data_IF_386034530150
#
_entry.id   IF_386034530150
#
_cell.length_a   1.000
_cell.length_b   1.000
_cell.length_c   1.000
_cell.angle_alpha   90.00
_cell.angle_beta   90.00
_cell.angle_gamma   90.00
#
_symmetry.space_group_name_H-M   'P 1'
#
loop_
_entity.id
_entity.type
_entity.pdbx_description
1 polymer ?
#
# COMPACT_ATOMS: atom_id res chain seq x y z
N UNK A 1 -14.48 -19.69 -21.37
CA UNK A 1 -13.97 -19.01 -22.12
C UNK A 1 -13.19 -18.42 -20.94
N UNK A 2 -11.81 -18.55 -21.02
CA UNK A 2 -11.14 -17.61 -20.15
C UNK A 2 -10.58 -16.27 -20.52
N UNK A 3 -10.50 -15.05 -20.13
CA UNK A 3 -10.07 -13.72 -20.23
C UNK A 3 -8.92 -13.99 -20.58
N UNK A 4 -8.94 -13.12 -21.48
CA UNK A 4 -6.72 -13.08 -21.99
C UNK A 4 -6.86 -11.88 -20.90
N UNK A 5 -6.06 -12.58 -19.97
CA UNK A 5 -5.44 -11.32 -18.87
C UNK A 5 -4.46 -12.22 -17.69
N UNK A 6 -3.31 -12.53 -17.63
CA UNK A 6 -2.97 -12.77 -16.70
C UNK A 6 -2.73 -14.24 -15.82
N UNK A 7 -1.54 -15.18 -15.97
CA UNK A 7 -1.13 -16.49 -14.93
C UNK A 7 -1.67 -16.18 -13.97
N UNK A 8 -2.99 -16.27 -13.55
CA UNK A 8 -3.06 -16.71 -11.72
C UNK A 8 -3.10 -17.96 -11.81
N UNK A 9 -3.06 -18.80 -12.04
CA UNK A 9 -2.69 -19.98 -11.93
C UNK A 9 -2.25 -20.33 -10.29
N UNK A 10 -3.46 -21.38 -9.74
CA UNK A 10 -2.69 -21.82 -8.27
C UNK A 10 -1.63 -21.57 -7.86
N UNK A 11 -0.62 -22.72 -8.76
CA UNK A 11 0.34 -22.87 -8.26
C UNK A 11 1.93 -21.24 -8.58
N UNK A 12 1.40 -20.37 -9.58
CA UNK A 12 2.07 -18.64 -9.21
C UNK A 12 1.77 -18.22 -8.32
N UNK A 13 0.33 -18.25 -7.66
CA UNK A 13 0.54 -17.86 -6.77
C UNK A 13 1.06 -17.68 -5.36
N UNK A 14 1.01 -19.48 -5.28
CA UNK A 14 1.60 -20.26 -4.44
C UNK A 14 3.28 -19.98 -4.09
N UNK A 15 3.86 -19.68 -5.36
CA UNK A 15 5.23 -19.53 -5.20
C UNK A 15 5.05 -17.63 -5.33
N UNK A 16 4.53 -16.94 -5.81
CA UNK A 16 4.48 -15.29 -5.71
C UNK A 16 4.59 -15.17 -3.86
N UNK A 17 3.87 -16.09 -3.21
CA UNK A 17 3.58 -16.07 -1.37
C UNK A 17 4.80 -16.83 -1.15
N UNK A 18 5.33 -17.48 -1.54
CA UNK A 18 6.48 -17.87 -1.03
C UNK A 18 6.02 -19.14 0.21
N UNK A 19 4.56 -19.84 -0.37
CA UNK A 19 3.90 -20.73 0.27
C UNK A 19 3.06 -20.51 1.22
N UNK A 20 3.19 -19.09 1.67
CA UNK A 20 2.35 -18.40 2.43
C UNK A 20 0.97 -18.21 2.34
N UNK A 21 -0.02 -18.93 3.59
CA UNK A 21 -1.38 -18.70 2.84
C UNK A 21 -1.91 -17.32 3.68
N UNK A 22 -1.51 -16.50 4.55
CA UNK A 22 -2.35 -15.60 4.68
C UNK A 22 -1.06 -14.26 5.31
N UNK A 23 -1.24 -13.46 5.38
CA UNK A 23 -0.34 -12.21 5.78
C UNK A 23 0.12 -12.77 7.24
N UNK A 24 0.96 -12.27 8.02
CA UNK A 24 1.96 -12.36 9.05
C UNK A 24 -0.12 -11.68 9.81
N UNK A 25 0.34 -12.20 11.38
CA UNK A 25 -0.68 -11.66 12.34
C UNK A 25 -0.88 -10.34 11.83
N UNK A 26 -0.06 -9.15 12.64
CA UNK A 26 0.72 -8.04 12.52
C UNK A 26 0.61 -7.21 11.49
N UNK A 27 0.11 -7.44 10.03
CA UNK A 27 -0.10 -6.49 8.87
C UNK A 27 -1.27 -5.81 8.64
N UNK A 28 -0.55 -4.24 8.69
CA UNK A 28 -2.15 -3.02 9.32
C UNK A 28 -2.68 -3.21 7.96
N UNK A 29 -3.13 -3.97 6.78
CA UNK A 29 -3.71 -3.47 5.60
C UNK A 29 -5.09 -4.13 5.35
N UNK A 30 -6.22 -3.45 5.78
CA UNK A 30 -7.40 -3.60 5.76
C UNK A 30 -7.31 -3.05 3.97
N UNK A 31 -8.79 -3.50 3.37
CA UNK A 31 -9.33 -2.95 1.76
C UNK A 31 -8.78 -1.31 1.59
N UNK A 32 -9.08 -0.42 2.56
CA UNK A 32 -9.06 0.69 2.47
C UNK A 32 -7.83 1.39 2.81
N UNK A 33 -6.77 0.83 3.56
CA UNK A 33 -5.35 0.71 4.10
C UNK A 33 -5.05 1.67 3.25
N UNK A 34 -4.80 3.06 2.83
CA UNK A 34 -3.83 3.63 2.19
C UNK A 34 -1.88 3.35 2.20
N UNK A 35 -1.38 3.02 1.14
CA UNK A 35 -0.57 2.56 0.75
C UNK A 35 0.67 3.88 0.51
N UNK A 36 1.68 3.70 1.31
CA UNK A 36 2.70 4.87 0.50
C UNK A 36 4.13 4.19 0.20
N UNK A 37 4.56 4.61 -0.68
CA UNK A 37 6.35 3.76 -0.84
C UNK A 37 7.53 4.35 0.01
N UNK A 38 8.23 4.28 0.29
CA UNK A 38 9.26 4.78 1.57
C UNK A 38 10.50 5.07 0.79
N UNK A 39 10.71 4.08 -0.70
CA UNK A 39 11.88 4.22 -1.33
C UNK A 39 11.64 3.95 -3.19
N UNK A 40 12.10 3.91 -3.60
CA UNK A 40 12.07 3.99 -5.11
C UNK A 40 12.67 1.76 -5.69
N UNK A 41 11.63 1.37 -6.35
CA UNK A 41 12.11 0.26 -7.02
C UNK A 41 13.97 -0.03 -7.03
N UNK A 42 14.07 -1.37 -6.96
CA UNK A 42 15.66 -1.81 -7.26
C UNK A 42 15.70 -2.47 -7.82
N UNK A 43 16.96 -2.16 -9.14
CA UNK A 43 16.93 -3.63 -9.98
C UNK A 43 16.80 -5.04 -8.74
N UNK A 44 16.79 -6.41 -9.58
CA UNK A 44 16.73 -7.31 -8.81
C UNK A 44 15.76 -7.65 -7.91
N UNK A 45 14.47 -6.44 -7.46
CA UNK A 45 13.38 -6.85 -6.97
C UNK A 45 12.24 -8.20 -7.82
N UNK A 46 11.69 -8.71 -7.14
CA UNK A 46 10.57 -9.26 -7.44
C UNK A 46 9.75 -8.08 -8.24
N UNK A 47 9.39 -8.58 -9.75
CA UNK A 47 8.32 -7.70 -10.21
C UNK A 47 7.13 -6.87 -9.58
N UNK A 48 6.48 -8.09 -9.22
CA UNK A 48 5.19 -7.39 -8.04
C UNK A 48 5.50 -6.32 -6.94
N UNK A 49 6.69 -6.47 -5.94
CA UNK A 49 7.34 -5.28 -5.58
C UNK A 49 7.42 -4.39 -6.15
N UNK A 50 8.29 -4.42 -7.31
CA UNK A 50 8.56 -2.82 -7.96
C UNK A 50 7.38 -2.34 -8.65
N UNK A 51 6.39 -3.33 -8.88
CA UNK A 51 5.29 -2.84 -9.62
C UNK A 51 4.61 -2.23 -8.17
N UNK A 52 4.23 -2.87 -7.34
CA UNK A 52 3.62 -2.09 -6.06
C UNK A 52 4.33 -0.66 -5.40
N UNK A 53 5.43 -0.88 -5.35
CA UNK A 53 5.88 1.03 -5.09
C UNK A 53 5.76 1.88 -6.00
N UNK A 54 5.72 1.84 -7.43
CA UNK A 54 5.55 2.26 -8.50
C UNK A 54 4.42 2.93 -8.18
N UNK A 55 3.32 2.39 -7.64
CA UNK A 55 1.76 2.67 -7.72
C UNK A 55 1.27 3.13 -6.55
N UNK A 56 2.96 2.97 -5.26
CA UNK A 56 2.34 3.98 -4.41
C UNK A 56 2.95 4.74 -4.08
N UNK A 57 3.61 5.23 -4.91
CA UNK A 57 4.18 7.16 -5.46
C UNK A 57 3.55 8.20 -4.82
N UNK A 58 2.22 7.90 -4.56
CA UNK A 58 1.21 8.14 -4.02
C UNK A 58 0.04 7.56 -3.28
N UNK A 59 -0.28 8.40 -2.13
CA UNK A 59 -1.30 7.23 -1.46
C UNK A 59 -2.24 6.73 -2.14
N UNK A 60 -2.23 4.96 -2.09
CA UNK A 60 -3.03 4.79 -3.03
C UNK A 60 -3.49 3.47 -1.78
N UNK A 61 -5.56 3.04 -1.96
CA UNK A 61 -5.69 1.91 -1.03
C UNK A 61 -5.39 0.40 -1.69
N UNK A 62 -5.21 -0.43 -0.34
CA UNK A 62 -4.50 -1.81 -0.92
C UNK A 62 -5.61 -2.48 -2.06
N UNK A 63 -7.16 -2.21 -2.19
CA UNK A 63 -7.85 -2.73 -2.72
C UNK A 63 -7.65 -1.88 -4.54
N UNK A 64 -7.03 -1.29 -4.88
CA UNK A 64 -6.43 -0.24 -5.51
C UNK A 64 -5.68 -1.24 -6.32
N UNK A 65 -4.77 -1.17 -5.28
CA UNK A 65 -3.08 -1.84 -5.65
C UNK A 65 -3.47 -3.37 -5.88
N UNK A 66 -4.62 -4.30 -5.60
CA UNK A 66 -4.78 -5.62 -5.82
C UNK A 66 -5.88 -5.49 -7.42
N UNK A 67 -6.25 -4.56 -8.06
CA UNK A 67 -7.07 -4.07 -8.62
C UNK A 67 -5.91 -4.09 -9.86
N UNK A 68 -5.01 -2.89 -10.25
CA UNK A 68 -3.93 -2.72 -10.78
C UNK A 68 -3.12 -3.92 -11.28
N UNK A 69 -2.60 -4.61 -10.05
CA UNK A 69 -1.82 -6.07 -9.72
C UNK A 69 -2.42 -6.86 -10.90
N UNK A 70 -4.16 -6.82 -10.83
CA UNK A 70 -4.70 -7.91 -10.93
C UNK A 70 -4.55 -9.26 -10.56
N UNK A 71 -4.47 -9.11 -9.34
CA UNK A 71 -4.25 -9.78 -8.32
C UNK A 71 -5.43 -9.88 -6.92
N UNK A 72 -5.58 -11.42 -6.41
CA UNK A 72 -6.10 -11.36 -5.22
C UNK A 72 -5.83 -10.39 -4.04
N UNK A 73 -6.88 -9.69 -3.51
CA UNK A 73 -6.46 -8.98 -2.30
C UNK A 73 -5.85 -9.43 -1.29
N UNK A 74 -5.92 -11.09 -1.09
CA UNK A 74 -5.38 -11.41 -0.32
C UNK A 74 -3.77 -12.11 -0.31
N UNK A 75 -3.35 -12.13 -1.52
CA UNK A 75 -2.34 -12.17 -2.36
C UNK A 75 -1.20 -10.67 -1.93
N UNK A 76 -2.09 -9.43 -2.40
CA UNK A 76 -1.35 -8.48 -2.23
C UNK A 76 -1.07 -8.05 -0.78
N UNK A 77 -2.04 -8.62 -0.04
CA UNK A 77 -1.55 -8.32 1.55
C UNK A 77 -0.65 -9.00 2.09
N UNK A 78 -0.04 -10.10 1.47
CA UNK A 78 1.00 -10.74 1.63
C UNK A 78 2.38 -10.18 1.17
N UNK A 79 2.05 -9.66 -0.11
CA UNK A 79 3.21 -8.73 -0.58
C UNK A 79 3.70 -7.25 0.42
N UNK A 80 2.25 -6.75 0.23
CA UNK A 80 2.32 -5.48 0.88
C UNK A 80 2.97 -5.70 2.38
N UNK A 81 2.40 -6.94 3.55
CA UNK A 81 2.86 -7.49 4.95
C UNK A 81 4.58 -7.28 4.54
N UNK A 82 5.28 -7.94 3.67
CA UNK A 82 6.87 -8.45 3.22
C UNK A 82 7.27 -6.66 2.85
N UNK A 83 7.01 -5.80 2.02
CA UNK A 83 7.79 -4.42 2.30
C UNK A 83 7.62 -3.58 2.99
N UNK A 84 5.98 -4.09 4.03
CA UNK A 84 6.32 -3.56 5.13
C UNK A 84 7.34 -3.20 6.41
N UNK A 85 7.26 -5.15 6.52
CA UNK A 85 8.44 -6.10 7.53
C UNK A 85 9.36 -5.27 6.77
N UNK A 86 10.01 -5.18 5.60
CA UNK A 86 11.73 -4.32 5.04
C UNK A 86 11.53 -2.79 5.43
N UNK A 87 10.09 -2.19 5.90
CA UNK A 87 10.81 -0.62 5.77
C UNK A 87 10.55 0.21 4.45
N UNK A 88 9.65 -0.61 3.41
CA UNK A 88 10.06 -0.37 2.03
C UNK A 88 8.34 0.37 1.31
N UNK A 89 7.75 0.12 2.32
CA UNK A 89 6.43 1.00 2.43
C UNK A 89 5.56 1.33 3.93
N UNK A 90 4.95 2.31 3.73
CA UNK A 90 3.93 3.15 4.71
C UNK A 90 2.51 2.62 5.02
N UNK A 91 1.75 2.47 5.91
CA UNK A 91 0.72 1.74 6.18
C UNK A 91 -0.36 3.01 6.72
N UNK A 92 -1.18 4.32 6.23
CA UNK A 92 -1.91 5.19 6.56
C UNK A 92 -3.00 4.63 6.50
N UNK A 93 -3.92 4.70 7.86
CA UNK A 93 -5.22 4.46 7.36
C UNK A 93 -5.88 5.49 7.24
N UNK A 94 -6.77 5.63 6.19
CA UNK A 94 -7.94 6.73 6.78
C UNK A 94 -8.13 7.26 7.25
N UNK A 95 -7.75 8.46 8.01
CA UNK A 95 -8.13 8.90 9.15
C UNK A 95 -9.61 9.98 8.70
N UNK A 96 -10.89 10.16 9.33
CA UNK A 96 -11.49 11.83 9.01
C UNK A 96 -10.59 12.67 9.60
N UNK A 97 -10.41 13.82 8.71
CA UNK A 97 -9.65 14.85 9.17
C UNK A 97 -10.12 15.22 10.01
N UNK A 98 -9.89 15.31 11.80
CA UNK A 98 -10.32 16.39 12.88
C UNK A 98 -10.29 17.74 12.18
N UNK A 99 -11.05 18.39 11.82
CA UNK A 99 -11.52 19.86 11.52
C UNK A 99 -10.67 20.13 12.94
N UNK A 100 -9.33 21.12 12.22
CA UNK A 100 -8.74 22.35 13.30
C UNK A 100 -9.62 23.28 13.76
N UNK A 101 -9.52 23.55 15.19
CA UNK A 101 -10.40 24.26 15.95
C UNK A 101 -9.65 25.51 15.29
N UNK A 102 -10.80 26.44 14.54
CA UNK A 102 -10.83 27.73 13.83
C UNK A 102 -9.93 28.75 14.88
N UNK A 103 -10.06 29.02 16.11
CA UNK A 103 -9.03 29.25 16.83
C UNK A 103 -7.22 29.55 17.13
N UNK A 104 -6.98 27.96 16.64
CA UNK A 104 -5.79 27.79 16.60
C UNK A 104 -5.57 28.39 15.41
N UNK A 105 -6.23 28.05 14.17
CA UNK A 105 -5.56 28.43 12.88
C UNK A 105 -5.53 30.16 13.00
N UNK A 106 -6.61 30.84 13.32
CA UNK A 106 -6.36 32.28 13.58
C UNK A 106 -4.76 32.76 14.22
N UNK A 107 -4.42 31.77 15.81
CA UNK A 107 -3.39 32.06 16.16
C UNK A 107 -2.39 31.70 15.44
N UNK A 108 -1.68 31.17 14.42
CA UNK A 108 -0.91 30.59 13.46
C UNK A 108 -1.04 31.44 12.79
N UNK A 109 -2.49 32.14 12.11
CA UNK A 109 -2.15 33.06 10.75
C UNK A 109 -1.44 34.41 11.22
N UNK A 110 -1.62 34.78 13.16
CA UNK A 110 -1.71 35.99 13.48
C UNK A 110 0.02 35.85 13.68
N UNK A 111 0.32 34.07 14.31
CA UNK A 111 2.22 33.70 14.25
C UNK A 111 2.40 34.19 13.36
N UNK A 112 2.21 34.00 12.15
CA UNK A 112 3.34 34.30 10.65
C UNK A 112 3.28 35.00 10.25
N UNK A 113 2.01 35.98 10.60
CA UNK A 113 2.07 37.54 9.59
C UNK A 113 3.22 38.55 10.72
N UNK A 114 3.60 38.00 11.79
CA UNK A 114 4.14 38.68 13.19
C UNK A 114 5.55 38.54 12.83
N UNK A 115 5.93 37.66 11.62
CA UNK A 115 7.67 37.78 11.73
C UNK A 115 8.49 37.51 10.19
#
# INVERSE_FOLDING_TARGET
MSRPGRDDTPDRLYTLTQGRSRPGPDAPFDLVTLVVAECDPMPGMQSEHAAILRLTERPTAAVEIAAELGLPVSITRILLADLHAAGKVSARHPRTAAVPDPDILEQVLVGLRNL
#
